data_IF_855733318531
#
_entry.id   IF_855733318531
#
_cell.length_a   1.000
_cell.length_b   1.000
_cell.length_c   1.000
_cell.angle_alpha   90.00
_cell.angle_beta   90.00
_cell.angle_gamma   90.00
#
_symmetry.space_group_name_H-M   'P 1'
#
loop_
_entity.id
_entity.type
_entity.pdbx_description
1 polymer ?
#
# COMPACT_ATOMS: atom_id res chain seq x y z
N UNK A 1 -7.06 -9.21 -21.14
CA UNK A 1 -5.97 -8.12 -21.02
C UNK A 1 -5.09 -8.58 -21.32
N UNK A 2 -3.82 -8.22 -22.20
CA UNK A 2 -2.24 -8.38 -22.36
C UNK A 2 -1.13 -8.00 -20.75
N UNK A 3 -0.42 -9.04 -20.58
CA UNK A 3 0.50 -9.08 -19.47
C UNK A 3 1.18 -7.68 -19.25
N UNK A 4 1.36 -6.86 -20.04
CA UNK A 4 1.97 -5.71 -20.42
C UNK A 4 0.56 -4.78 -19.16
N UNK A 5 -0.66 -4.90 -19.53
CA UNK A 5 -1.30 -3.34 -19.00
C UNK A 5 -1.73 -4.33 -17.64
N UNK A 6 -1.70 -5.62 -17.58
CA UNK A 6 -1.58 -5.93 -15.90
C UNK A 6 -0.90 -5.37 -15.19
N UNK A 7 0.35 -5.32 -15.34
CA UNK A 7 1.62 -5.27 -15.21
C UNK A 7 1.61 -3.59 -14.52
N UNK A 8 1.39 -2.45 -15.55
CA UNK A 8 0.94 -0.93 -15.45
C UNK A 8 -0.10 -0.51 -14.64
N UNK A 9 -1.12 -1.67 -14.48
CA UNK A 9 -2.13 -0.95 -13.62
C UNK A 9 -2.05 -1.36 -12.62
N UNK A 10 -0.88 -2.61 -12.11
CA UNK A 10 -0.85 -2.84 -11.07
C UNK A 10 0.44 -1.90 -10.19
N UNK A 11 1.41 -1.34 -10.97
CA UNK A 11 2.34 -0.58 -10.46
C UNK A 11 1.78 0.78 -10.63
N UNK A 12 0.85 0.96 -11.11
CA UNK A 12 -0.34 2.50 -11.11
C UNK A 12 -0.69 2.45 -9.77
N UNK A 13 -1.29 1.71 -9.40
CA UNK A 13 -1.86 1.43 -7.88
C UNK A 13 -0.79 0.94 -6.95
N UNK A 14 0.55 0.50 -7.21
CA UNK A 14 1.87 0.78 -6.40
C UNK A 14 2.05 2.58 -5.86
N UNK A 15 2.13 3.01 -6.78
CA UNK A 15 2.72 4.45 -6.98
C UNK A 15 1.76 5.37 -6.05
N UNK A 16 1.18 5.90 -5.15
CA UNK A 16 0.47 6.87 -4.58
C UNK A 16 1.09 7.62 -3.41
N UNK A 17 0.46 7.27 -2.46
CA UNK A 17 0.21 8.45 -1.06
C UNK A 17 1.87 7.85 -0.28
N UNK A 18 2.34 6.66 -0.43
CA UNK A 18 3.18 6.10 0.02
C UNK A 18 4.97 6.67 -0.37
N UNK A 19 4.60 6.86 -1.35
CA UNK A 19 6.15 7.49 -2.53
C UNK A 19 5.80 8.76 -2.10
N UNK A 20 4.88 9.57 -2.60
CA UNK A 20 4.95 10.96 -2.73
C UNK A 20 5.00 11.53 -1.40
N UNK A 21 4.17 11.26 -0.44
CA UNK A 21 4.12 12.36 1.17
C UNK A 21 4.91 11.17 2.20
N UNK A 22 4.06 9.75 2.04
CA UNK A 22 4.71 8.64 3.19
C UNK A 22 6.41 8.59 3.12
N UNK A 23 7.13 8.81 2.31
CA UNK A 23 8.91 9.00 2.27
C UNK A 23 9.29 10.25 2.92
N UNK A 24 8.41 11.54 3.10
CA UNK A 24 8.93 12.54 3.61
C UNK A 24 8.62 12.42 5.43
N UNK A 25 7.54 11.72 5.73
CA UNK A 25 7.11 11.13 6.86
C UNK A 25 8.27 10.41 7.66
N UNK A 26 8.52 9.75 6.56
CA UNK A 26 9.60 8.42 7.31
C UNK A 26 11.15 9.44 6.82
N UNK A 27 11.66 10.11 6.24
CA UNK A 27 12.81 10.71 6.33
C UNK A 27 12.77 11.62 7.86
N UNK A 28 11.74 12.20 7.78
CA UNK A 28 11.75 12.95 9.20
C UNK A 28 12.14 12.51 10.94
N UNK A 29 11.49 11.09 10.39
CA UNK A 29 11.79 9.75 11.82
C UNK A 29 13.35 9.35 11.49
N UNK A 30 13.55 9.00 10.08
CA UNK A 30 14.73 8.11 10.23
C UNK A 30 16.15 8.91 9.77
N UNK A 31 15.81 9.77 9.24
CA UNK A 31 16.59 10.69 8.48
C UNK A 31 17.16 9.79 7.37
N UNK A 32 18.91 10.15 7.06
CA UNK A 32 19.02 9.18 5.57
C UNK A 32 18.97 7.59 6.10
N UNK A 33 19.13 7.71 7.35
CA UNK A 33 19.25 5.95 7.53
C UNK A 33 17.91 5.29 7.20
N UNK A 34 16.84 5.82 6.56
CA UNK A 34 15.45 5.63 6.24
C UNK A 34 15.81 4.72 5.09
N UNK A 35 17.11 4.54 4.02
CA UNK A 35 17.56 4.19 2.96
C UNK A 35 17.69 2.68 3.43
N UNK A 36 17.88 2.53 4.71
CA UNK A 36 18.21 0.90 4.86
C UNK A 36 16.69 0.52 5.69
N UNK A 37 15.57 1.57 5.72
CA UNK A 37 14.31 0.98 5.79
C UNK A 37 13.89 0.19 5.18
N UNK A 38 13.67 1.50 3.60
CA UNK A 38 13.50 0.71 2.32
C UNK A 38 14.13 -0.44 1.65
N UNK A 39 15.43 -0.72 2.21
CA UNK A 39 16.21 -1.75 1.68
C UNK A 39 15.05 -2.90 2.35
N UNK A 40 15.25 -2.92 3.56
CA UNK A 40 14.80 -4.15 4.44
C UNK A 40 13.25 -4.33 4.12
N UNK A 41 12.46 -3.22 3.60
CA UNK A 41 11.37 -3.28 3.70
C UNK A 41 11.59 -4.27 1.93
N UNK A 42 11.74 -3.70 1.25
CA UNK A 42 11.96 -4.05 0.08
C UNK A 42 12.27 -5.72 0.18
N UNK A 43 13.25 -5.93 1.02
CA UNK A 43 13.71 -8.02 1.35
C UNK A 43 12.79 -8.43 1.25
N UNK A 44 12.04 -7.88 2.79
CA UNK A 44 10.63 -8.63 3.02
C UNK A 44 9.65 -8.33 1.98
N UNK A 45 9.40 -7.72 1.35
CA UNK A 45 8.30 -7.61 -0.34
C UNK A 45 8.85 -8.94 -0.83
N UNK A 46 9.72 -8.67 -1.28
CA UNK A 46 10.27 -9.50 -2.15
C UNK A 46 10.15 -11.25 -1.65
N UNK A 47 10.40 -11.57 -0.39
CA UNK A 47 9.85 -12.97 0.12
C UNK A 47 8.15 -13.15 0.48
N UNK A 48 8.02 -12.21 0.49
CA UNK A 48 6.51 -11.83 0.69
C UNK A 48 5.45 -12.70 -0.79
N UNK A 49 6.19 -11.97 -1.67
CA UNK A 49 5.61 -11.85 -3.04
C UNK A 49 5.94 -13.17 -3.62
N UNK A 50 7.06 -13.57 -2.91
CA UNK A 50 7.60 -14.84 -3.82
C UNK A 50 6.83 -16.05 -2.85
N UNK A 51 6.75 -15.80 -1.42
CA UNK A 51 5.48 -16.57 -0.49
C UNK A 51 4.26 -16.84 -1.54
N UNK A 52 3.83 -15.72 -1.73
CA UNK A 52 2.25 -15.88 -2.77
C UNK A 52 2.39 -16.08 -4.00
N UNK A 53 3.27 -16.41 -4.88
CA UNK A 53 3.81 -16.61 -5.86
C UNK A 53 3.49 -18.13 -6.29
N UNK A 54 3.95 -18.56 -4.95
CA UNK A 54 4.01 -20.10 -4.57
C UNK A 54 2.92 -20.56 -4.56
N UNK A 55 1.68 -19.94 -3.41
CA UNK A 55 0.60 -20.49 -3.16
C UNK A 55 -0.25 -20.48 -4.53
N UNK A 56 -0.14 -19.23 -4.73
CA UNK A 56 -1.28 -19.03 -6.26
C UNK A 56 -0.59 -19.25 -7.50
N UNK A 57 0.77 -20.13 -7.76
CA UNK A 57 0.83 -21.40 -8.68
C UNK A 57 0.68 -22.55 -8.45
N UNK A 58 0.51 -22.50 -7.57
CA UNK A 58 -0.10 -24.17 -6.96
C UNK A 58 -1.33 -24.32 -7.05
N UNK A 59 -2.44 -23.52 -6.46
CA UNK A 59 -3.86 -23.50 -6.59
C UNK A 59 -4.31 -21.69 -6.98
N UNK A 60 -4.08 -21.52 -8.63
CA UNK A 60 -4.95 -20.08 -9.16
C UNK A 60 -6.27 -20.38 -8.07
N UNK A 61 -6.34 -19.05 -7.59
CA UNK A 61 -7.96 -18.88 -7.14
C UNK A 61 -8.33 -17.39 -6.90
N UNK A 62 -9.76 -17.09 -7.19
CA UNK A 62 -9.95 -15.62 -7.08
C UNK A 62 -10.16 -15.55 -6.01
N UNK A 63 -9.57 -14.05 -5.47
CA UNK A 63 -9.52 -13.86 -3.76
C UNK A 63 -8.57 -14.14 -3.33
N UNK A 64 -7.57 -14.75 -3.59
CA UNK A 64 -6.09 -15.00 -3.00
C UNK A 64 -5.83 -15.01 -1.92
N UNK A 65 -5.40 -13.57 -0.92
CA UNK A 65 -4.79 -14.22 0.37
C UNK A 65 -5.76 -14.48 1.20
N UNK A 66 -6.87 -13.87 1.40
CA UNK A 66 -8.44 -14.18 2.16
C UNK A 66 -8.68 -15.83 2.43
N UNK A 67 -8.71 -16.66 0.68
CA UNK A 67 -8.56 -17.69 0.52
C UNK A 67 -7.56 -18.61 0.86
N UNK A 68 -6.12 -18.17 0.74
CA UNK A 68 -5.09 -19.09 1.16
C UNK A 68 -5.13 -19.11 2.69
N UNK A 69 -5.47 -17.92 2.85
CA UNK A 69 -5.57 -17.94 4.91
C UNK A 69 -6.61 -18.79 5.16
N UNK A 70 -7.78 -18.94 4.22
CA UNK A 70 -8.67 -19.96 4.59
C UNK A 70 -8.27 -21.02 4.27
N UNK A 71 -7.67 -21.88 3.34
CA UNK A 71 -6.96 -23.18 3.09
C UNK A 71 -5.98 -23.61 4.19
N UNK A 72 -5.17 -22.34 4.67
CA UNK A 72 -4.27 -22.69 5.98
C UNK A 72 -4.81 -22.61 7.34
N UNK A 73 -5.30 -21.93 7.50
CA UNK A 73 -5.71 -21.58 8.88
C UNK A 73 -7.16 -21.47 9.25
N UNK A 74 -8.44 -22.11 8.31
CA UNK A 74 -9.08 -22.14 8.72
C UNK A 74 -10.51 -21.19 8.35
N UNK A 75 -11.63 -21.05 8.53
CA UNK A 75 -12.27 -19.75 7.97
C UNK A 75 -12.87 -18.80 8.43
N UNK A 76 -12.19 -19.06 9.71
CA UNK A 76 -12.27 -17.72 10.73
C UNK A 76 -11.13 -16.51 9.89
N UNK A 77 -9.80 -17.32 10.07
CA UNK A 77 -8.59 -17.13 9.61
C UNK A 77 -9.08 -16.24 7.99
N UNK A 78 -9.65 -16.72 7.22
CA UNK A 78 -9.56 -15.87 5.83
C UNK A 78 -10.69 -14.71 5.71
N UNK A 79 -11.76 -15.13 6.30
CA UNK A 79 -12.81 -13.88 6.72
C UNK A 79 -12.41 -12.61 7.11
N UNK A 80 -11.09 -12.65 8.41
CA UNK A 80 -10.25 -12.23 8.81
C UNK A 80 -9.63 -11.20 7.55
N UNK A 81 -8.74 -11.62 7.45
CA UNK A 81 -7.61 -11.53 6.54
C UNK A 81 -8.47 -10.77 5.45
N UNK A 82 -9.51 -10.85 4.79
CA UNK A 82 -10.59 -10.55 3.94
C UNK A 82 -11.41 -9.16 4.28
N UNK A 83 -11.66 -8.81 5.55
CA UNK A 83 -12.28 -7.91 5.85
C UNK A 83 -11.22 -6.73 6.40
N UNK A 84 -9.92 -7.43 6.73
CA UNK A 84 -8.74 -6.54 7.42
C UNK A 84 -8.49 -5.76 5.86
N UNK A 85 -8.09 -6.90 4.92
CA UNK A 85 -7.53 -5.93 3.62
C UNK A 85 -8.46 -5.00 3.11
N UNK A 86 -9.57 -5.24 3.28
CA UNK A 86 -10.90 -4.23 3.07
C UNK A 86 -10.66 -3.24 3.40
N UNK A 87 -10.56 -3.23 4.82
CA UNK A 87 -10.65 -2.03 6.02
C UNK A 87 -9.67 -0.86 5.52
N UNK A 88 -7.92 -2.07 5.01
CA UNK A 88 -6.84 -1.29 4.72
C UNK A 88 -7.19 -0.43 3.34
N UNK A 89 -7.69 -0.72 2.04
CA UNK A 89 -8.11 -0.55 1.01
C UNK A 89 -8.87 0.77 1.21
N UNK A 90 -10.32 0.82 2.16
CA UNK A 90 -10.64 1.98 2.25
C UNK A 90 -10.14 3.06 3.61
N UNK A 91 -9.24 2.56 4.60
CA UNK A 91 -8.43 3.81 4.45
C UNK A 91 -6.91 4.58 3.57
N UNK A 92 -6.56 3.64 2.45
CA UNK A 92 -5.96 4.00 2.00
C UNK A 92 -6.36 5.13 0.78
N UNK A 93 -8.00 4.58 0.26
CA UNK A 93 -8.96 5.74 -0.37
C UNK A 93 -8.68 7.39 0.96
N UNK A 94 -8.69 7.34 1.73
CA UNK A 94 -9.03 8.38 2.33
C UNK A 94 -7.43 8.94 2.51
N UNK A 95 -6.48 7.89 2.64
CA UNK A 95 -5.04 8.90 2.49
C UNK A 95 -4.78 9.39 1.61
N UNK A 96 -4.95 9.03 0.54
CA UNK A 96 -5.15 9.29 -0.99
C UNK A 96 -5.91 10.62 -1.34
N UNK A 97 -6.94 11.21 -1.04
CA UNK A 97 -7.67 12.41 -0.69
C UNK A 97 -7.31 13.32 -0.21
N UNK A 98 -7.13 12.81 1.51
CA UNK A 98 -6.50 13.41 2.12
C UNK A 98 -5.22 14.11 1.78
N UNK A 99 -3.64 13.50 1.49
CA UNK A 99 -2.61 13.69 0.53
C UNK A 99 -3.07 14.62 -0.51
N UNK A 100 -3.96 14.49 -1.39
CA UNK A 100 -4.07 15.28 -2.59
C UNK A 100 -4.70 16.57 -2.28
N UNK A 101 -5.27 16.26 -1.28
CA UNK A 101 -5.89 18.30 -0.55
C UNK A 101 -4.80 18.57 0.18
N UNK A 102 -4.14 18.33 0.62
CA UNK A 102 -2.62 18.81 1.04
C UNK A 102 -1.64 19.20 0.11
N UNK A 103 -1.24 18.99 -0.58
CA UNK A 103 -0.09 19.12 -1.95
C UNK A 103 -0.93 20.39 -2.35
N UNK A 104 -2.48 20.50 -3.17
CA UNK A 104 -3.19 21.75 -3.92
C UNK A 104 -3.09 22.47 -3.03
N UNK A 105 -3.51 22.21 -1.32
CA UNK A 105 -3.69 23.48 -0.19
C UNK A 105 -2.42 24.38 -0.25
N UNK A 106 -1.34 23.73 -0.17
CA UNK A 106 -0.22 24.31 0.50
C UNK A 106 0.21 24.69 -1.08
N UNK A 107 -0.02 24.75 -2.47
CA UNK A 107 0.01 24.89 -3.60
C UNK A 107 -0.78 26.37 -3.53
N UNK A 108 -2.13 25.99 -3.45
CA UNK A 108 -2.96 27.46 -3.60
C UNK A 108 -3.75 27.14 -2.70
N UNK A 109 -3.46 28.07 -1.11
CA UNK A 109 -4.39 27.75 -0.26
C UNK A 109 -5.43 28.95 -0.09
N UNK A 110 -6.34 28.71 -0.78
CA UNK A 110 -7.83 29.41 -1.04
C UNK A 110 -8.78 28.17 -0.76
N UNK A 111 -8.60 27.03 -1.35
CA UNK A 111 -9.69 25.88 -0.54
C UNK A 111 -8.81 25.52 0.48
N UNK A 112 -9.56 25.53 1.55
CA UNK A 112 -9.29 24.73 2.95
C UNK A 112 -9.32 23.41 2.40
N UNK A 113 -7.89 22.38 3.68
CA UNK A 113 -7.87 20.87 2.94
C UNK A 113 -9.20 20.15 2.82
N UNK A 114 -9.67 20.52 3.82
CA UNK A 114 -10.86 19.28 4.36
C UNK A 114 -12.19 19.70 2.80
N UNK A 115 -12.32 20.59 2.39
CA UNK A 115 -13.67 20.80 1.72
C UNK A 115 -13.30 20.14 -0.11
N UNK A 116 -11.81 20.54 -0.12
CA UNK A 116 -10.82 19.68 -1.55
C UNK A 116 -11.03 18.34 -1.31
N UNK A 117 -10.70 17.57 -0.01
CA UNK A 117 -10.78 16.10 0.60
C UNK A 117 -12.32 16.00 0.17
N UNK A 118 -13.10 16.87 0.50
CA UNK A 118 -14.58 16.78 0.64
C UNK A 118 -15.08 16.57 -1.71
N UNK A 119 -14.33 17.24 -2.39
CA UNK A 119 -14.97 17.31 -3.73
C UNK A 119 -14.37 16.33 -4.13
N UNK A 120 -13.16 15.76 -3.74
CA UNK A 120 -12.45 14.49 -4.49
C UNK A 120 -13.57 13.13 -4.23
N UNK A 121 -13.64 13.28 -2.54
CA UNK A 121 -14.29 12.10 -2.46
C UNK A 121 -15.50 12.07 -3.33
N UNK A 122 -16.58 12.96 -3.35
CA UNK A 122 -17.83 12.83 -3.98
C UNK A 122 -17.66 13.05 -5.93
N UNK A 123 -16.42 13.61 -6.26
CA UNK A 123 -16.37 13.26 -7.29
C UNK A 123 -15.88 12.21 -7.92
N UNK A 124 -14.98 11.04 -7.45
CA UNK A 124 -14.88 9.75 -7.11
C UNK A 124 -15.73 9.14 -7.04
N UNK A 125 -16.08 9.19 -5.83
CA UNK A 125 -17.63 8.70 -5.35
C UNK A 125 -19.08 8.52 -6.93
N UNK A 126 -19.01 9.34 -7.31
CA UNK A 126 -19.38 9.50 -8.23
C UNK A 126 -19.10 8.81 -9.74
N UNK A 127 -18.09 9.28 -9.99
CA UNK A 127 -17.39 8.12 -10.78
C UNK A 127 -17.48 6.88 -10.79
N UNK A 128 -17.65 6.34 -9.59
CA UNK A 128 -17.16 4.82 -9.49
C UNK A 128 -18.92 4.42 -9.34
N UNK A 129 -19.83 4.73 -9.36
CA UNK A 129 -21.07 4.86 -9.02
C UNK A 129 -21.98 4.25 -11.10
N UNK A 130 -21.24 5.57 -11.76
CA UNK A 130 -21.77 5.22 -12.77
C UNK A 130 -21.56 4.28 -14.17
N UNK A 131 -20.13 4.41 -13.96
CA UNK A 131 -19.46 3.18 -15.21
C UNK A 131 -18.09 2.66 -14.95
N UNK A 132 -17.84 1.49 -15.14
CA UNK A 132 -16.49 0.79 -14.55
C UNK A 132 -15.66 0.31 -16.23
N UNK A 133 -16.14 0.83 -17.46
CA UNK A 133 -15.75 0.10 -18.78
C UNK A 133 -14.45 1.17 -19.27
N UNK A 134 -14.57 2.69 -18.36
CA UNK A 134 -13.48 3.45 -18.88
C UNK A 134 -11.83 3.07 -18.04
N UNK A 135 -11.99 2.64 -17.03
CA UNK A 135 -11.20 2.59 -15.71
C UNK A 135 -9.96 1.80 -16.43
N UNK A 136 -9.89 1.08 -17.50
CA UNK A 136 -8.86 -0.02 -17.83
C UNK A 136 -7.81 0.67 -18.60
N UNK A 137 -8.36 2.20 -19.59
CA UNK A 137 -7.60 2.48 -20.27
C UNK A 137 -6.82 4.08 -19.91
N UNK A 138 -8.02 4.47 -18.77
CA UNK A 138 -7.64 6.04 -18.11
C UNK A 138 -6.67 5.11 -17.43
N UNK A 139 -6.69 4.31 -16.24
CA UNK A 139 -5.28 4.05 -15.21
C UNK A 139 -3.98 3.92 -15.96
N UNK A 140 -4.31 3.37 -16.90
CA UNK A 140 -3.16 2.63 -17.86
C UNK A 140 -2.30 4.27 -18.24
N UNK A 141 -2.83 4.96 -18.67
CA UNK A 141 -2.28 6.87 -19.01
C UNK A 141 -2.24 7.39 -17.65
N UNK A 142 -2.27 7.17 -16.87
CA UNK A 142 -2.28 7.83 -15.03
C UNK A 142 -0.81 7.18 -14.84
N UNK A 143 -0.93 5.33 -15.08
CA UNK A 143 0.14 4.93 -14.37
C UNK A 143 1.58 5.57 -14.88
N UNK A 144 1.44 5.45 -16.57
CA UNK A 144 2.58 6.53 -17.65
C UNK A 144 3.12 7.37 -16.94
N UNK A 145 2.14 8.46 -16.56
CA UNK A 145 2.12 9.84 -16.02
C UNK A 145 3.09 9.81 -14.56
N UNK A 146 2.21 8.96 -13.50
CA UNK A 146 3.48 8.20 -12.23
C UNK A 146 4.77 8.32 -12.44
N UNK A 147 4.99 7.07 -13.33
CA UNK A 147 6.28 6.63 -13.97
C UNK A 147 6.97 7.95 -14.48
N UNK A 148 6.60 8.66 -15.36
CA UNK A 148 7.13 9.66 -15.96
C UNK A 148 7.93 10.71 -15.14
N UNK A 149 6.91 11.12 -13.99
CA UNK A 149 7.30 11.88 -13.11
C UNK A 149 7.98 11.54 -12.17
N UNK A 150 8.20 10.31 -11.73
CA UNK A 150 9.79 9.90 -10.83
C UNK A 150 10.75 10.00 -11.75
N UNK A 151 10.55 9.64 -13.26
CA UNK A 151 11.83 9.72 -14.18
C UNK A 151 12.06 10.89 -14.41
N UNK A 152 11.38 12.21 -14.44
CA UNK A 152 12.03 13.56 -14.49
C UNK A 152 12.36 13.82 -13.28
N UNK A 153 11.60 13.62 -11.70
CA UNK A 153 12.72 14.30 -11.07
C UNK A 153 13.74 13.17 -10.50
N UNK A 154 14.25 12.00 -10.90
CA UNK A 154 15.75 11.45 -10.95
C UNK A 154 16.38 12.47 -11.75
N UNK A 155 16.04 12.71 -12.86
CA UNK A 155 16.96 12.97 -13.31
C UNK A 155 16.98 14.49 -13.92
N UNK A 156 16.60 15.14 -13.15
CA UNK A 156 16.26 16.68 -12.58
C UNK A 156 17.28 16.90 -11.56
N UNK A 157 16.93 16.02 -10.32
CA UNK A 157 17.47 15.75 -8.84
C UNK A 157 19.38 15.59 -9.28
N UNK A 158 19.85 14.08 -10.32
CA UNK A 158 21.07 14.04 -10.67
C UNK A 158 21.82 15.05 -11.28
N UNK A 159 20.71 15.61 -12.26
CA UNK A 159 21.55 16.78 -12.94
C UNK A 159 22.11 17.82 -11.95
N UNK A 160 21.17 18.26 -11.00
CA UNK A 160 20.91 19.02 -9.83
C UNK A 160 23.00 18.58 -9.18
N UNK A 161 22.77 17.53 -8.66
CA UNK A 161 24.10 16.61 -8.22
C UNK A 161 25.44 17.25 -9.23
N UNK A 162 25.16 16.85 -9.99
CA UNK A 162 26.19 16.95 -11.64
C UNK A 162 26.72 18.69 -11.67
N UNK A 163 26.13 19.51 -10.71
CA UNK A 163 26.08 20.93 -10.95
C UNK A 163 25.39 21.44 -12.10
N UNK A 164 25.24 20.81 -13.54
CA UNK A 164 24.49 21.15 -14.55
C UNK A 164 22.70 22.09 -14.50
N UNK A 165 22.56 22.18 -13.42
CA UNK A 165 21.32 23.16 -13.02
C UNK A 165 21.81 24.83 -12.32
N UNK A 166 20.90 25.37 -12.35
CA UNK A 166 20.62 26.61 -11.95
C UNK A 166 21.43 27.09 -10.24
N UNK A 167 20.75 26.28 -9.84
CA UNK A 167 20.86 25.98 -8.37
C UNK A 167 22.67 25.30 -7.81
N UNK A 168 22.95 25.61 -6.92
CA UNK A 168 24.44 24.57 -6.46
C UNK A 168 24.49 23.67 -5.82
N UNK A 169 24.91 22.92 -6.37
CA UNK A 169 25.24 20.94 -6.30
C UNK A 169 25.47 20.94 -4.93
N UNK A 170 24.22 20.48 -3.56
CA UNK A 170 24.19 20.49 -2.13
C UNK A 170 25.60 18.98 -1.74
N UNK A 171 26.11 18.72 -3.04
CA UNK A 171 27.32 17.56 -2.57
C UNK A 171 26.31 16.20 -1.93
N UNK A 172 27.63 16.12 -0.66
CA UNK A 172 26.65 14.75 0.03
C UNK A 172 26.56 15.57 1.30
N UNK A 173 26.86 16.35 1.74
CA UNK A 173 27.04 16.98 3.23
C UNK A 173 25.96 16.61 4.03
N UNK A 174 24.85 16.60 3.48
CA UNK A 174 23.56 16.77 3.96
C UNK A 174 23.58 15.01 4.54
N UNK A 175 23.66 14.04 4.34
CA UNK A 175 23.81 12.82 4.78
C UNK A 175 24.43 12.62 6.41
N UNK A 176 25.61 13.52 6.64
CA UNK A 176 26.24 13.19 7.82
C UNK A 176 26.25 14.75 8.44
N UNK A 177 25.97 16.26 8.18
CA UNK A 177 26.11 17.22 9.04
C UNK A 177 25.10 17.44 9.88
N UNK A 178 24.05 16.91 9.59
CA UNK A 178 22.43 17.09 10.66
C UNK A 178 22.49 16.05 11.79
N UNK A 179 23.58 15.70 12.25
CA UNK A 179 23.23 14.12 13.51
C UNK A 179 23.92 13.11 12.96
N UNK A 180 24.86 12.91 11.80
CA UNK A 180 25.01 11.75 10.81
C UNK A 180 24.45 10.94 10.24
N UNK A 181 24.54 9.92 9.86
CA UNK A 181 23.83 8.93 8.80
C UNK A 181 22.54 8.40 9.10
N UNK A 182 22.68 8.43 11.08
CA UNK A 182 21.38 7.32 11.66
C UNK A 182 21.11 8.61 12.50
N UNK A 183 20.86 9.24 12.65
CA UNK A 183 21.07 10.91 13.67
C UNK A 183 19.87 10.34 14.72
N UNK A 184 18.38 9.07 14.59
CA UNK A 184 17.80 9.21 15.60
C UNK A 184 17.69 7.76 16.18
N UNK A 185 18.81 7.15 15.56
CA UNK A 185 19.03 5.74 15.74
C UNK A 185 18.51 4.37 15.30
N UNK A 186 18.54 3.28 15.50
CA UNK A 186 18.28 2.48 14.81
C UNK A 186 16.27 2.23 15.18
N UNK A 187 15.85 2.55 16.45
CA UNK A 187 14.72 3.04 16.59
C UNK A 187 13.76 3.89 15.71
N UNK A 188 14.69 5.21 14.99
CA UNK A 188 13.72 5.67 14.44
C UNK A 188 14.01 5.26 12.77
N UNK A 189 14.67 4.35 12.01
CA UNK A 189 15.22 3.39 11.43
C UNK A 189 14.03 2.16 11.22
N UNK A 190 13.55 1.84 12.55
CA UNK A 190 12.49 1.13 12.61
C UNK A 190 11.18 1.73 12.60
N UNK A 191 10.69 2.69 13.23
CA UNK A 191 9.71 3.08 13.11
C UNK A 191 9.05 4.24 12.03
N UNK A 192 10.24 4.20 10.98
CA UNK A 192 10.49 4.73 9.24
C UNK A 192 9.89 3.61 8.64
N UNK A 193 10.18 2.36 9.03
CA UNK A 193 10.27 1.40 8.63
C UNK A 193 8.57 0.56 8.16
N UNK A 194 7.47 0.85 9.52
CA UNK A 194 6.59 1.17 9.08
C UNK A 194 5.84 1.80 7.96
N UNK A 195 6.34 3.58 7.91
CA UNK A 195 5.64 3.97 6.68
C UNK A 195 6.29 3.53 5.25
N UNK A 196 7.30 3.20 5.26
CA UNK A 196 7.94 3.00 3.77
C UNK A 196 7.46 1.11 3.87
N UNK A 197 6.70 0.51 4.59
CA UNK A 197 6.12 -0.86 4.37
C UNK A 197 4.90 -0.15 3.64
N UNK A 198 4.02 1.01 3.81
CA UNK A 198 3.02 1.18 3.17
C UNK A 198 3.31 1.42 1.93
N UNK A 199 4.07 2.02 1.76
CA UNK A 199 4.78 2.53 0.32
C UNK A 199 4.88 1.39 -0.74
N UNK A 200 5.32 0.39 -0.12
CA UNK A 200 4.81 -0.81 -0.89
C UNK A 200 3.78 -2.20 -0.90
N UNK A 201 2.95 -1.57 0.11
CA UNK A 201 1.29 -2.25 0.24
C UNK A 201 1.05 -2.38 -1.27
N UNK A 202 0.18 -3.81 -1.61
CA UNK A 202 -0.94 -3.64 -2.67
C UNK A 202 0.51 -4.15 -4.25
N UNK A 203 1.32 -3.98 -4.34
CA UNK A 203 2.40 -4.66 -5.11
C UNK A 203 2.50 -6.21 -5.11
N UNK A 204 1.64 -6.87 -3.97
CA UNK A 204 1.95 -7.92 -3.85
C UNK A 204 0.39 -9.22 -4.98
N UNK A 205 -0.15 -7.95 -5.37
CA UNK A 205 -1.51 -8.35 -6.15
C UNK A 205 -0.47 -8.65 -7.17
N UNK A 206 -0.11 -8.21 -7.84
CA UNK A 206 1.16 -8.00 -9.34
C UNK A 206 1.26 -9.94 -9.54
N UNK A 207 1.68 -10.29 -8.33
CA UNK A 207 2.17 -11.91 -8.62
C UNK A 207 0.71 -12.46 -8.44
N UNK A 208 0.29 -12.42 -7.87
CA UNK A 208 -1.05 -13.05 -7.63
C UNK A 208 -1.48 -13.14 -8.84
N UNK A 209 -1.98 -12.07 -9.58
CA UNK A 209 -2.50 -11.92 -10.95
C UNK A 209 -1.36 -12.83 -11.72
N UNK A 210 -0.38 -12.65 -11.51
CA UNK A 210 0.83 -13.02 -12.50
C UNK A 210 1.06 -14.52 -12.85
N UNK A 211 0.16 -15.05 -11.47
CA UNK A 211 0.15 -16.67 -10.93
C UNK A 211 -0.79 -17.22 -11.79
N UNK A 212 -1.94 -16.14 -12.18
CA UNK A 212 -3.14 -16.73 -13.10
C UNK A 212 -3.11 -16.92 -14.39
N UNK A 213 -1.90 -16.15 -14.89
CA UNK A 213 -1.31 -16.40 -16.25
C UNK A 213 -0.92 -17.51 -16.69
N UNK A 214 -0.90 -18.38 -18.07
CA UNK A 214 -0.26 -19.30 -18.76
C UNK A 214 1.79 -18.57 -18.40
N UNK A 215 2.22 -20.06 -18.44
CA UNK A 215 3.38 -19.86 -17.97
C UNK A 215 3.58 -19.44 -16.20
N UNK A 216 2.69 -19.53 -15.69
CA UNK A 216 3.14 -18.70 -14.19
C UNK A 216 4.09 -18.93 -13.52
N UNK A 217 4.98 -19.87 -13.36
CA UNK A 217 6.24 -20.45 -12.74
C UNK A 217 7.26 -18.90 -13.64
N UNK A 218 7.22 -18.30 -14.97
CA UNK A 218 8.00 -17.75 -15.49
C UNK A 218 7.71 -15.95 -15.53
N UNK A 219 6.37 -15.94 -15.27
CA UNK A 219 5.75 -14.60 -15.06
C UNK A 219 5.92 -14.25 -13.71
N UNK A 220 5.48 -14.81 -13.01
CA UNK A 220 5.58 -14.80 -10.89
C UNK A 220 7.06 -14.29 -10.92
N UNK A 221 8.17 -14.96 -11.65
CA UNK A 221 10.17 -14.27 -11.95
C UNK A 221 9.86 -13.32 -12.07
N UNK A 222 9.38 -13.07 -13.64
CA UNK A 222 9.29 -11.54 -14.56
C UNK A 222 8.79 -10.26 -13.67
N UNK A 223 7.31 -10.64 -13.13
CA UNK A 223 6.39 -9.79 -12.51
C UNK A 223 7.58 -9.21 -10.81
N UNK A 224 7.90 -10.58 -10.51
CA UNK A 224 9.20 -10.15 -9.16
C UNK A 224 10.18 -8.74 -9.63
N UNK A 225 10.70 -9.71 -10.83
CA UNK A 225 12.28 -8.59 -11.36
C UNK A 225 11.72 -7.35 -11.56
N UNK A 226 10.85 -7.40 -12.32
CA UNK A 226 10.56 -5.62 -12.41
C UNK A 226 9.70 -5.39 -11.59
N UNK A 227 9.48 -5.12 -10.53
CA UNK A 227 9.04 -4.63 -9.35
C UNK A 227 9.86 -4.40 -8.60
N UNK A 228 11.08 -5.25 -8.28
CA UNK A 228 12.35 -4.71 -7.65
C UNK A 228 13.20 -3.85 -8.26
N UNK A 229 13.66 -4.05 -9.39
CA UNK A 229 13.76 -3.30 -10.20
C UNK A 229 13.83 -1.47 -10.14
N UNK A 230 12.33 -1.52 -10.50
CA UNK A 230 11.19 -0.25 -10.07
C UNK A 230 11.66 0.45 -8.74
N UNK A 231 11.13 -0.54 -7.86
CA UNK A 231 11.12 0.17 -6.40
C UNK A 231 12.77 0.17 -5.81
N UNK A 232 13.78 -0.41 -6.30
CA UNK A 232 15.12 0.40 -5.83
C UNK A 232 15.24 1.41 -7.16
N UNK A 233 14.70 1.72 -8.46
CA UNK A 233 14.94 2.98 -9.34
C UNK A 233 14.64 4.18 -8.52
N UNK A 234 13.18 3.70 -8.34
CA UNK A 234 11.80 4.72 -8.33
C UNK A 234 11.31 5.48 -7.00
N UNK A 235 12.18 4.70 -6.11
CA UNK A 235 11.60 5.13 -4.24
C UNK A 235 13.17 4.99 -3.93
N UNK A 236 14.04 4.30 -3.95
CA UNK A 236 15.44 4.29 -3.45
C UNK A 236 16.34 5.22 -3.67
N UNK A 237 16.10 5.09 -5.40
CA UNK A 237 16.53 6.52 -6.00
C UNK A 237 15.86 7.60 -5.67
N UNK A 238 14.65 7.99 -5.52
CA UNK A 238 13.79 9.25 -5.21
C UNK A 238 14.60 9.75 -3.80
N UNK A 239 14.34 8.61 -2.41
CA UNK A 239 15.04 8.68 -1.40
C UNK A 239 15.85 9.16 -1.31
N UNK A 240 17.12 8.62 -1.91
CA UNK A 240 18.50 9.20 -1.95
C UNK A 240 18.77 10.41 -2.56
N UNK A 241 17.86 11.26 -3.62
CA UNK A 241 18.08 12.24 -3.52
C UNK A 241 17.57 13.10 -2.75
N UNK A 242 16.50 12.94 -2.12
CA UNK A 242 15.76 13.38 -1.23
C UNK A 242 16.81 14.28 -0.09
N UNK A 243 17.21 12.77 0.46
CA UNK A 243 17.72 12.99 1.71
C UNK A 243 19.58 13.82 1.23
N UNK A 244 19.66 13.99 0.44
CA UNK A 244 21.27 14.57 -0.56
C UNK A 244 21.06 16.04 -0.61
N UNK A 245 19.68 16.12 -1.20
CA UNK A 245 19.46 17.44 -1.94
C UNK A 245 19.24 18.64 -0.16
N UNK A 246 18.04 17.64 0.03
CA UNK A 246 17.62 18.63 1.77
C UNK A 246 18.25 17.80 2.60
N UNK A 247 18.49 18.63 3.90
CA UNK A 247 18.26 18.32 5.26
C UNK A 247 17.71 17.63 5.34
N UNK A 248 17.00 16.51 6.18
CA UNK A 248 16.63 15.54 6.94
C UNK A 248 15.51 16.26 7.78
N UNK A 249 15.78 16.90 8.68
CA UNK A 249 14.64 17.95 9.58
C UNK A 249 14.36 19.32 8.65
N UNK A 250 14.38 19.14 7.31
CA UNK A 250 13.36 20.55 6.46
C UNK A 250 11.91 19.88 7.04
N UNK A 251 11.09 20.88 7.56
CA UNK A 251 9.49 20.58 7.66
C UNK A 251 8.77 20.20 6.08
N UNK A 252 9.54 21.08 4.97
CA UNK A 252 9.24 20.82 3.78
C UNK A 252 9.05 19.39 3.21
N UNK A 253 9.85 18.29 3.91
CA UNK A 253 10.04 17.15 3.06
C UNK A 253 8.94 16.27 3.88
N UNK A 254 8.16 16.62 4.61
CA UNK A 254 7.09 16.32 5.41
C UNK A 254 5.54 16.36 4.59
N UNK A 255 5.79 17.13 3.88
CA UNK A 255 4.45 17.80 3.29
C UNK A 255 4.29 17.56 2.14
N UNK A 256 5.43 17.65 1.59
CA UNK A 256 5.63 17.56 -0.07
C UNK A 256 6.72 17.33 -0.51
N UNK A 257 7.48 15.85 -0.35
CA UNK A 257 9.37 15.70 -0.27
C UNK A 257 9.54 15.97 -2.20
N UNK A 258 8.50 15.77 -3.35
CA UNK A 258 8.96 15.78 -4.27
C UNK A 258 8.69 17.28 -4.82
N UNK A 259 8.09 17.90 -4.31
CA UNK A 259 7.82 19.72 -4.19
C UNK A 259 8.78 20.40 -3.81
N UNK A 260 9.59 19.65 -2.22
CA UNK A 260 10.51 20.16 -1.91
C UNK A 260 11.85 20.25 -2.26
N UNK A 261 11.95 19.22 -3.05
CA UNK A 261 13.40 19.22 -4.24
C UNK A 261 12.99 19.99 -5.13
N UNK A 262 12.08 20.14 -5.22
CA UNK A 262 12.28 20.90 -7.11
C UNK A 262 12.03 22.10 -6.93
N UNK A 263 11.89 23.01 -4.94
CA UNK A 263 11.43 23.95 -5.21
C UNK A 263 13.28 24.41 -4.91
N UNK A 264 14.19 23.64 -4.68
CA UNK A 264 15.49 23.93 -4.50
C UNK A 264 16.39 23.94 -5.62
N UNK A 265 16.03 23.16 -7.09
CA UNK A 265 16.39 22.80 -8.01
C UNK A 265 16.85 24.65 -8.98
N UNK A 266 15.90 25.42 -8.73
CA UNK A 266 15.79 27.08 -9.17
C UNK A 266 15.77 27.13 -10.41
N UNK A 267 14.47 26.09 -10.89
CA UNK A 267 13.79 25.91 -12.35
C UNK A 267 12.51 26.38 -11.81
N UNK A 268 11.89 27.76 -12.98
CA UNK A 268 11.11 28.27 -12.06
C UNK A 268 9.42 27.41 -12.49
N UNK A 269 8.88 27.25 -11.66
CA UNK A 269 7.49 26.33 -12.29
C UNK A 269 7.62 24.79 -12.04
N UNK A 270 8.45 24.29 -11.90
CA UNK A 270 9.06 22.80 -11.82
C UNK A 270 8.28 22.40 -10.57
N UNK A 271 8.45 22.81 -9.17
CA UNK A 271 7.81 22.82 -8.20
C UNK A 271 6.20 22.68 -8.22
N UNK A 272 5.33 23.53 -9.30
CA UNK A 272 4.34 23.91 -9.43
C UNK A 272 4.01 22.15 -10.20
N UNK A 273 4.41 22.20 -11.48
CA UNK A 273 4.07 21.67 -12.24
C UNK A 273 3.99 19.73 -11.46
N UNK A 274 4.93 19.58 -10.60
CA UNK A 274 5.12 18.48 -10.02
C UNK A 274 4.02 18.37 -9.10
N UNK A 275 3.22 19.00 -7.87
CA UNK A 275 2.08 19.28 -6.94
C UNK A 275 0.77 18.94 -7.84
N UNK A 276 0.85 19.47 -8.63
CA UNK A 276 -0.03 19.08 -10.25
C UNK A 276 -0.53 17.41 -10.39
N UNK A 277 0.79 16.92 -11.14
CA UNK A 277 1.19 15.44 -11.61
C UNK A 277 0.86 14.86 -10.68
N UNK A 278 1.74 15.13 -9.19
CA UNK A 278 0.96 14.15 -7.58
C UNK A 278 -0.02 14.24 -7.34
N UNK A 279 -0.58 15.13 -7.31
CA UNK A 279 -2.53 15.58 -7.36
C UNK A 279 -2.86 14.19 -7.87
N UNK A 280 -3.05 14.94 -8.89
CA UNK A 280 -3.62 13.64 -10.33
C UNK A 280 -3.14 12.51 -9.96
N UNK A 281 -1.59 12.18 -9.59
CA UNK A 281 -1.61 10.84 -9.31
C UNK A 281 -2.00 9.93 -8.45
N UNK A 282 -2.41 10.92 -7.19
CA UNK A 282 -2.87 10.45 -5.64
C UNK A 282 -4.13 10.06 -6.13
N UNK A 283 -4.85 11.36 -6.90
CA UNK A 283 -6.52 10.73 -7.28
C UNK A 283 -6.86 9.83 -7.75
N UNK A 284 -5.60 9.45 -8.56
CA UNK A 284 -5.83 8.10 -9.78
C UNK A 284 -5.30 6.88 -8.97
N UNK A 285 -4.87 6.47 -7.81
CA UNK A 285 -4.75 5.67 -6.67
C UNK A 285 -6.15 5.65 -6.35
N UNK A 286 -6.51 7.02 -5.51
CA UNK A 286 -8.02 6.76 -4.77
C UNK A 286 -9.02 6.45 -6.02
N UNK A 287 -9.03 6.45 -6.93
CA UNK A 287 -10.08 5.59 -8.04
C UNK A 287 -9.42 4.27 -8.24
N UNK A 288 -8.69 3.91 -8.10
CA UNK A 288 -8.27 2.13 -8.24
C UNK A 288 -8.49 1.50 -7.24
N UNK A 289 -8.29 2.27 -6.03
CA UNK A 289 -8.33 2.08 -4.60
C UNK A 289 -9.55 1.69 -4.24
N UNK A 290 -10.67 2.58 -4.72
CA UNK A 290 -12.40 2.65 -4.59
C UNK A 290 -12.71 1.50 -5.48
N UNK A 291 -12.15 1.12 -6.38
CA UNK A 291 -12.59 0.23 -7.20
C UNK A 291 -12.02 -1.03 -6.64
N UNK A 292 -11.21 -1.49 -6.26
CA UNK A 292 -10.36 -2.98 -5.25
C UNK A 292 -11.51 -2.62 -4.15
N UNK A 293 -11.74 -2.05 -2.86
CA UNK A 293 -12.81 -1.77 -1.94
C UNK A 293 -14.20 -2.41 -2.16
N UNK A 294 -14.36 -2.09 -3.20
CA UNK A 294 -16.15 -2.28 -3.88
C UNK A 294 -15.74 -4.15 -4.39
N UNK A 295 -14.65 -4.33 -5.22
CA UNK A 295 -14.82 -5.61 -5.49
C UNK A 295 -14.37 -6.66 -4.33
N UNK A 296 -13.17 -6.35 -3.56
CA UNK A 296 -13.59 -6.87 -1.72
C UNK A 296 -14.74 -7.28 -1.61
N UNK A 297 -15.51 -6.45 -1.38
CA UNK A 297 -16.43 -5.92 -0.26
C UNK A 297 -17.65 -6.95 -0.89
N UNK A 298 -18.04 -6.99 -2.31
CA UNK A 298 -18.88 -7.87 -3.43
C UNK A 298 -18.10 -9.35 -3.02
N UNK A 299 -16.50 -9.54 -3.27
CA UNK A 299 -16.33 -11.12 -2.89
C UNK A 299 -16.28 -11.72 -1.65
N UNK A 300 -16.40 -10.56 -1.04
CA UNK A 300 -16.76 -11.49 0.70
C UNK A 300 -18.21 -11.70 0.81
N UNK A 301 -18.73 -10.71 0.29
CA UNK A 301 -20.50 -11.07 0.06
C UNK A 301 -20.64 -12.22 -0.62
N UNK A 302 -20.32 -12.25 -1.92
CA UNK A 302 -20.34 -14.00 -2.52
C UNK A 302 -19.46 -14.70 -1.73
N UNK A 303 -19.19 -14.95 -0.87
CA UNK A 303 -18.88 -15.51 -0.35
C UNK A 303 -19.49 -15.93 1.47
N UNK A 304 -20.37 -15.15 1.28
CA UNK A 304 -21.44 -15.29 2.34
C UNK A 304 -20.82 -14.39 3.44
N UNK A 305 -19.62 -13.80 3.42
CA UNK A 305 -18.64 -13.29 4.91
C UNK A 305 -19.06 -11.56 4.83
N UNK A 306 -20.05 -11.26 4.24
CA UNK A 306 -20.13 -10.18 4.16
C UNK A 306 -22.16 -10.14 3.88
N UNK A 307 -23.00 -9.05 4.57
CA UNK A 307 -24.19 -9.14 4.27
C UNK A 307 -24.88 -9.27 2.52
N UNK A 308 -25.60 -10.21 2.23
CA UNK A 308 -26.23 -10.54 0.91
C UNK A 308 -26.10 -9.53 0.07
N UNK A 309 -26.34 -7.85 0.43
CA UNK A 309 -26.73 -7.00 -0.15
C UNK A 309 -25.54 -6.34 -0.82
N UNK A 310 -24.10 -6.58 -0.79
CA UNK A 310 -22.82 -6.28 -1.23
C UNK A 310 -22.70 -7.13 -2.48
N UNK A 311 -23.39 -8.51 -2.83
CA UNK A 311 -22.96 -9.17 -3.92
C UNK A 311 -24.03 -9.11 -5.10
N UNK A 312 -24.76 -7.69 -4.72
CA UNK A 312 -25.55 -7.41 -6.11
C UNK A 312 -25.43 -6.65 -6.67
N UNK A 313 -25.36 -6.30 -7.94
CA UNK A 313 -24.24 -5.48 -9.38
C UNK A 313 -25.80 -5.14 -9.90
N UNK A 314 -25.38 -3.97 -10.49
CA UNK A 314 -26.65 -3.03 -11.14
C UNK A 314 -26.40 -3.15 -12.62
N UNK A 315 -26.88 -2.93 -13.49
CA UNK A 315 -27.62 -3.68 -14.90
C UNK A 315 -25.79 -3.15 -15.45
N UNK A 316 -25.21 -1.88 -15.01
CA UNK A 316 -23.85 -1.89 -15.21
C UNK A 316 -22.56 -2.63 -14.98
N UNK A 317 -22.70 -3.26 -14.04
CA UNK A 317 -21.81 -4.43 -13.93
C UNK A 317 -21.25 -3.42 -12.21
N UNK A 318 -21.90 -2.59 -11.48
CA UNK A 318 -21.11 -1.60 -10.12
C UNK A 318 -21.94 -2.64 -9.18
N UNK A 319 -21.03 -3.34 -8.35
CA UNK A 319 -21.35 -3.09 -7.29
C UNK A 319 -22.21 -2.39 -6.32
N UNK A 320 -23.03 -1.53 -6.56
CA UNK A 320 -22.95 -0.01 -6.12
C UNK A 320 -23.37 -0.06 -4.32
N UNK A 321 -23.96 -0.66 -3.88
CA UNK A 321 -23.70 -0.79 -2.20
C UNK A 321 -22.33 -1.24 -1.62
N UNK A 322 -21.58 -2.06 -2.01
CA UNK A 322 -20.26 -1.84 -1.92
C UNK A 322 -19.35 -0.83 -2.22
N UNK A 323 -19.92 0.14 -3.10
CA UNK A 323 -19.13 1.18 -3.41
C UNK A 323 -19.62 2.44 -2.10
N UNK A 324 -20.58 1.95 -1.80
CA UNK A 324 -21.14 3.45 -0.85
C UNK A 324 -20.67 3.00 0.27
N UNK A 325 -20.55 1.97 0.79
CA UNK A 325 -19.87 1.20 2.03
C UNK A 325 -18.43 1.56 2.26
N UNK A 326 -17.90 1.44 1.13
CA UNK A 326 -16.31 1.44 1.16
C UNK A 326 -15.95 3.40 0.63
N UNK A 327 -17.17 4.60 0.71
CA UNK A 327 -16.33 5.50 0.29
C UNK A 327 -17.07 6.49 2.10
N UNK A 328 -17.58 5.60 2.93
CA UNK A 328 -18.41 6.32 4.39
C UNK A 328 -17.09 6.43 5.42
N UNK A 329 -16.07 5.59 5.14
CA UNK A 329 -14.80 5.87 6.36
C UNK A 329 -14.13 7.06 5.69
N UNK A 330 -13.85 7.28 3.89
CA UNK A 330 -13.67 8.05 3.25
C UNK A 330 -14.33 9.78 3.51
N UNK A 331 -15.61 10.08 3.71
CA UNK A 331 -16.06 10.90 4.33
C UNK A 331 -16.46 11.27 5.67
N UNK A 332 -16.08 10.04 6.59
CA UNK A 332 -15.78 10.46 8.05
C UNK A 332 -14.63 11.35 8.24
N UNK A 333 -13.19 10.59 7.65
CA UNK A 333 -12.28 10.80 7.58
C UNK A 333 -12.32 12.17 6.95
N UNK A 334 -13.04 13.01 6.23
CA UNK A 334 -13.41 14.52 5.61
C UNK A 334 -13.32 15.07 7.06
N UNK A 335 -14.74 14.75 7.83
CA UNK A 335 -14.79 15.21 8.72
C UNK A 335 -13.76 15.17 10.29
N UNK A 336 -12.81 14.47 10.28
CA UNK A 336 -11.94 14.31 11.18
C UNK A 336 -11.06 15.39 10.86
N UNK A 337 -10.51 15.35 9.45
CA UNK A 337 -9.68 16.53 8.60
C UNK A 337 -10.07 17.50 8.77
N UNK A 338 -10.98 18.13 8.62
CA UNK A 338 -11.43 19.30 9.60
C UNK A 338 -11.49 19.77 11.20
N UNK A 339 -11.27 18.56 11.98
CA UNK A 339 -10.77 18.88 13.27
C UNK A 339 -9.23 18.29 13.79
N UNK A 340 -8.47 17.68 12.65
CA UNK A 340 -6.91 17.27 12.88
C UNK A 340 -6.13 17.29 11.56
N UNK A 341 -6.61 18.43 10.75
CA UNK A 341 -5.50 18.73 9.23
C UNK A 341 -4.47 17.58 9.21
N UNK A 342 -3.35 18.23 10.35
CA UNK A 342 -1.77 17.96 10.44
C UNK A 342 -2.12 16.54 10.88
N UNK A 343 -2.10 15.85 11.75
CA UNK A 343 -1.53 14.79 12.32
C UNK A 343 -3.29 13.47 11.99
N UNK A 344 -3.89 13.73 11.00
CA UNK A 344 -5.01 12.55 10.28
C UNK A 344 -4.16 11.79 9.09
N UNK A 345 -3.07 12.44 8.84
CA UNK A 345 -2.41 12.11 7.34
C UNK A 345 -1.60 10.73 8.13
N UNK A 346 -0.53 11.38 8.81
CA UNK A 346 0.15 10.28 9.47
C UNK A 346 -0.15 9.20 10.02
N UNK A 347 -1.71 9.55 10.65
CA UNK A 347 -2.33 8.27 11.68
C UNK A 347 -2.80 7.55 10.79
N UNK A 348 -3.26 7.92 9.20
CA UNK A 348 -3.66 7.04 8.17
C UNK A 348 -2.84 6.24 7.72
N UNK A 349 -1.23 6.46 7.36
CA UNK A 349 -0.12 6.37 6.34
C UNK A 349 -0.08 5.27 8.07
N UNK A 350 0.25 5.09 9.05
CA UNK A 350 1.07 4.62 10.31
C UNK A 350 -0.31 3.01 10.30
N UNK A 351 -1.51 3.58 10.47
CA UNK A 351 -2.60 2.73 10.27
C UNK A 351 -2.37 1.08 8.87
N UNK A 352 -2.04 2.08 7.88
CA UNK A 352 -2.04 1.02 6.33
C UNK A 352 -0.68 0.56 6.54
N UNK A 353 0.17 0.83 7.23
CA UNK A 353 1.44 0.12 7.10
C UNK A 353 1.41 -0.72 8.29
N UNK A 354 1.00 -0.71 9.71
CA UNK A 354 0.62 -1.65 10.42
C UNK A 354 -0.29 -2.89 9.83
N UNK A 355 -1.79 -2.38 9.05
CA UNK A 355 -2.22 -3.38 8.43
C UNK A 355 -1.68 -4.17 7.47
N UNK A 356 -0.91 -3.45 6.63
CA UNK A 356 0.18 -4.38 5.74
C UNK A 356 0.97 -5.88 6.27
N UNK A 357 1.34 -5.15 7.14
CA UNK A 357 2.48 -6.38 8.55
C UNK A 357 1.56 -7.39 8.93
N UNK A 358 0.37 -6.51 9.37
CA UNK A 358 -0.63 -8.19 9.58
C UNK A 358 -1.07 -9.17 8.25
N UNK A 359 -1.40 -8.40 7.37
CA UNK A 359 -1.35 -9.04 6.10
C UNK A 359 -0.36 -9.71 5.43
N UNK A 360 0.61 -9.27 5.57
CA UNK A 360 1.86 -10.24 4.90
C UNK A 360 2.28 -11.50 5.98
N UNK A 361 2.19 -10.82 7.22
CA UNK A 361 2.32 -12.09 8.25
C UNK A 361 1.40 -13.11 8.21
N UNK A 362 0.49 -12.64 7.46
CA UNK A 362 -0.36 -14.04 7.75
C UNK A 362 -0.41 -14.59 6.44
N UNK A 363 0.03 -14.34 5.17
CA UNK A 363 0.04 -14.51 4.13
C UNK A 363 1.51 -15.76 4.17
N UNK A 364 2.50 -15.23 5.02
CA UNK A 364 3.66 -16.39 5.15
C UNK A 364 3.74 -17.19 6.02
N UNK A 365 2.58 -17.20 7.07
CA UNK A 365 2.03 -18.15 7.98
C UNK A 365 1.16 -19.44 6.75
N UNK A 366 0.34 -18.31 6.02
CA UNK A 366 -0.13 -19.81 5.48
C UNK A 366 0.82 -19.98 4.03
N UNK A 367 1.62 -19.31 4.01
CA UNK A 367 2.68 -20.40 2.88
C UNK A 367 3.10 -21.59 3.44
N UNK A 368 3.98 -21.30 4.52
CA UNK A 368 4.14 -22.51 5.44
C UNK A 368 3.30 -23.78 5.60
N UNK A 369 2.55 -23.20 6.25
CA UNK A 369 1.61 -24.39 6.87
C UNK A 369 0.91 -25.23 5.22
N UNK A 370 0.80 -24.28 4.35
CA UNK A 370 0.06 -24.79 2.98
C UNK A 370 1.57 -25.74 2.32
N UNK A 371 2.78 -25.03 2.08
CA UNK A 371 3.80 -25.40 1.71
C UNK A 371 4.41 -27.40 2.43
N UNK A 372 4.34 -26.96 4.05
CA UNK A 372 4.48 -28.61 4.89
C UNK A 372 3.33 -29.67 4.57
N UNK A 373 1.91 -28.68 4.19
CA UNK A 373 0.63 -29.72 3.53
C UNK A 373 1.45 -30.78 2.32
N UNK A 374 1.92 -30.01 1.43
CA UNK A 374 1.90 -29.89 -0.22
C UNK A 374 3.25 -31.01 0.07
N UNK A 375 4.26 -30.75 0.74
CA UNK A 375 5.16 -31.41 0.63
C UNK A 375 5.11 -33.06 1.29
N UNK A 376 4.59 -33.17 2.49
CA UNK A 376 3.71 -34.31 3.22
C UNK A 376 2.84 -34.72 1.86
N UNK A 377 1.81 -34.60 0.95
CA UNK A 377 1.23 -34.87 -0.10
C UNK A 377 1.91 -35.32 -1.07
N UNK A 378 3.40 -35.06 -1.54
CA UNK A 378 4.05 -35.49 -2.21
C UNK A 378 3.68 -34.36 -3.55
N UNK A 379 3.08 -33.26 -3.36
CA UNK A 379 2.80 -32.59 -4.63
C UNK A 379 3.79 -31.93 -5.32
N UNK A 380 4.06 -31.98 -6.32
CA UNK A 380 4.84 -31.06 -7.20
C UNK A 380 4.36 -29.43 -7.39
N UNK A 381 5.41 -28.44 -6.54
CA UNK A 381 4.91 -27.05 -7.20
C UNK A 381 5.53 -26.52 -8.47
N UNK A 382 4.71 -26.21 -8.97
CA UNK A 382 5.10 -25.06 -10.26
C UNK A 382 5.84 -24.15 -10.22
N UNK A 383 5.85 -23.74 -9.01
CA UNK A 383 6.66 -22.20 -8.51
C UNK A 383 6.88 -22.48 -6.87
N UNK A 384 8.34 -22.28 -6.51
CA UNK A 384 8.77 -22.26 -4.98
C UNK A 384 8.95 -21.15 -4.23
N UNK A 385 9.16 -21.29 -3.23
CA UNK A 385 9.94 -20.57 -2.19
C UNK A 385 11.10 -20.73 -2.17
N UNK A 386 12.22 -19.75 -2.51
CA UNK A 386 13.77 -19.75 -1.87
C UNK A 386 14.32 -20.31 -1.09
N UNK A 387 14.95 -21.40 -0.77
CA UNK A 387 15.63 -21.28 0.83
C UNK A 387 14.19 -22.04 1.64
N UNK A 388 13.32 -22.27 1.13
CA UNK A 388 12.07 -22.57 2.14
C UNK A 388 12.83 -23.94 3.06
N UNK A 389 12.67 -24.05 4.61
CA UNK A 389 11.57 -22.82 5.11
C UNK A 389 12.35 -21.80 5.76
N UNK A 390 13.75 -21.59 5.63
CA UNK A 390 14.82 -20.70 6.14
C UNK A 390 13.98 -19.16 5.78
N UNK A 391 13.96 -19.43 4.44
CA UNK A 391 13.78 -17.29 3.93
C UNK A 391 12.14 -17.11 4.60
N UNK A 392 11.31 -18.08 4.69
CA UNK A 392 9.80 -17.59 4.78
C UNK A 392 10.34 -17.16 6.42
N UNK A 393 10.75 -17.86 7.38
CA UNK A 393 11.18 -17.41 9.15
C UNK A 393 12.12 -16.47 8.96
N UNK A 394 12.69 -16.07 8.12
CA UNK A 394 13.93 -15.17 8.03
C UNK A 394 12.53 -13.23 8.25
N UNK A 395 11.80 -13.47 6.86
CA UNK A 395 11.10 -12.97 6.81
C UNK A 395 9.78 -12.20 7.79
N UNK A 396 9.51 -13.66 8.61
CA UNK A 396 8.87 -13.73 9.65
C UNK A 396 9.07 -13.05 10.52
N UNK A 397 10.62 -13.11 11.24
CA UNK A 397 11.63 -12.84 11.75
C UNK A 397 11.78 -11.16 12.05
N UNK A 398 11.92 -10.74 10.58
CA UNK A 398 12.33 -9.23 9.89
C UNK A 398 10.97 -8.52 10.80
N UNK A 399 9.92 -9.15 10.31
CA UNK A 399 8.48 -8.64 10.04
C UNK A 399 8.30 -8.72 12.16
N UNK A 400 8.49 -9.70 12.48
CA UNK A 400 8.66 -9.48 14.19
C UNK A 400 9.52 -8.79 14.55
N UNK A 401 10.57 -8.38 14.28
CA UNK A 401 11.77 -7.36 14.80
C UNK A 401 11.07 -6.19 14.70
N UNK A 402 10.39 -5.51 13.45
CA UNK A 402 9.66 -4.29 13.20
C UNK A 402 8.51 -4.01 14.59
N UNK A 403 7.87 -5.10 14.50
CA UNK A 403 6.40 -5.05 15.50
C UNK A 403 6.90 -4.72 17.28
N UNK A 404 8.69 -5.45 17.29
CA UNK A 404 8.92 -5.12 18.79
C UNK A 404 9.72 -4.19 19.00
N UNK A 405 10.65 -3.53 17.74
CA UNK A 405 11.01 -2.40 17.71
C UNK A 405 10.12 -0.73 17.45
N UNK A 406 8.96 -1.38 16.62
CA UNK A 406 7.64 -0.24 17.19
C UNK A 406 6.86 -0.37 18.33
N UNK A 407 7.20 -1.31 19.18
CA UNK A 407 6.32 -1.07 20.38
C UNK A 407 7.62 -0.30 21.40
N UNK A 408 8.62 -0.05 21.02
CA UNK A 408 9.79 0.81 21.68
C UNK A 408 9.20 2.20 21.86
N UNK A 409 8.89 2.98 20.55
CA UNK A 409 7.96 4.12 19.83
C UNK A 409 6.60 4.27 20.37
N UNK A 410 6.36 5.28 21.31
CA UNK A 410 5.15 5.57 21.67
C UNK A 410 3.69 5.50 20.91
N UNK A 411 3.86 6.84 19.82
CA UNK A 411 3.19 6.81 18.98
C UNK A 411 2.91 5.28 18.40
N UNK A 412 4.02 4.93 17.82
CA UNK A 412 3.84 3.69 16.79
C UNK A 412 3.21 2.21 17.97
N UNK A 413 3.56 2.49 19.13
CA UNK A 413 3.13 1.50 20.30
C UNK A 413 1.35 1.63 20.20
N UNK A 414 0.93 2.89 20.27
CA UNK A 414 -0.22 2.68 20.45
C UNK A 414 -1.04 2.64 18.85
N UNK A 415 -0.82 2.70 17.91
CA UNK A 415 -0.64 2.15 16.29
C UNK A 415 -0.76 0.68 16.23
N UNK A 416 -0.50 0.00 17.17
CA UNK A 416 0.27 -1.27 16.51
C UNK A 416 -1.34 -1.94 17.79
N UNK A 417 -1.25 -1.28 18.73
CA UNK A 417 -1.97 -1.82 19.53
C UNK A 417 -3.59 -1.73 19.02
N UNK A 418 -4.01 -0.78 18.72
CA UNK A 418 -5.20 -0.42 17.70
C UNK A 418 -5.36 -0.98 16.81
N UNK A 419 -4.27 -1.36 16.01
CA UNK A 419 -3.94 -2.69 14.76
C UNK A 419 -4.52 -4.18 15.27
N UNK A 420 -3.95 -4.65 16.53
CA UNK A 420 -3.99 -5.49 17.22
C UNK A 420 -5.47 -5.89 17.31
N UNK A 421 -6.11 -4.50 17.95
CA UNK A 421 -7.54 -4.31 18.51
C UNK A 421 -8.58 -4.61 17.26
N UNK A 422 -8.60 -3.96 16.01
CA UNK A 422 -9.40 -4.28 15.43
C UNK A 422 -9.34 -5.47 14.55
N UNK A 423 -7.96 -5.95 14.57
CA UNK A 423 -7.69 -7.25 14.08
C UNK A 423 -8.10 -8.68 14.56
N UNK A 424 -8.31 -8.55 16.34
CA UNK A 424 -9.18 -9.15 17.07
C UNK A 424 -10.43 -9.11 16.82
N UNK A 425 -10.80 -7.38 16.38
CA UNK A 425 -12.42 -7.07 16.68
C UNK A 425 -13.41 -8.00 15.26
N UNK A 426 -12.48 -7.76 14.38
CA UNK A 426 -12.68 -8.67 13.00
C UNK A 426 -12.60 -9.92 13.46
N UNK A 427 -11.48 -10.91 14.05
CA UNK A 427 -11.44 -11.84 14.43
C UNK A 427 -12.77 -12.64 15.07
N UNK A 428 -13.30 -11.89 16.12
CA UNK A 428 -13.68 -12.24 16.60
C UNK A 428 -15.70 -11.77 16.51
N UNK A 429 -15.70 -10.64 15.12
CA UNK A 429 -17.18 -10.74 14.49
C UNK A 429 -17.07 -11.95 13.93
N UNK A 430 -16.28 -12.07 12.65
CA UNK A 430 -16.03 -13.30 12.22
C UNK A 430 -16.33 -15.12 12.94
N UNK A 431 -15.75 -14.94 13.90
CA UNK A 431 -16.26 -16.03 14.62
C UNK A 431 -17.45 -16.39 15.07
N UNK A 432 -17.67 -15.14 15.90
CA UNK A 432 -19.13 -15.45 15.96
C UNK A 432 -20.21 -15.38 15.00
N UNK A 433 -20.09 -14.97 13.90
CA UNK A 433 -20.87 -15.16 12.66
C UNK A 433 -20.70 -16.45 12.21
N UNK A 434 -19.94 -16.80 12.21
CA UNK A 434 -19.31 -18.53 11.36
C UNK A 434 -20.46 -19.49 12.64
N UNK A 435 -20.26 -19.50 13.86
CA UNK A 435 -21.26 -20.11 14.79
C UNK A 435 -22.21 -20.14 14.58
N UNK A 436 -22.99 -18.99 14.92
CA UNK A 436 -24.41 -18.46 14.30
C UNK A 436 -24.79 -19.04 13.17
N UNK A 437 -24.14 -19.03 11.95
CA UNK A 437 -24.47 -19.86 10.64
C UNK A 437 -24.41 -21.67 10.81
N UNK A 438 -23.54 -21.98 11.51
CA UNK A 438 -23.56 -23.69 11.63
C UNK A 438 -24.14 -24.14 12.57
N UNK A 439 -25.14 -23.26 13.71
CA UNK A 439 -26.26 -23.14 14.37
C UNK A 439 -27.79 -23.37 13.87
N UNK A 440 -27.61 -22.61 12.61
CA UNK A 440 -28.92 -22.44 12.07
C UNK A 440 -29.10 -23.61 11.34
N UNK A 441 -27.69 -24.11 10.77
CA UNK A 441 -28.22 -25.09 9.71
C UNK A 441 -27.81 -26.69 10.42
N UNK A 442 -27.26 -26.70 11.45
CA UNK A 442 -28.03 -27.96 12.52
C UNK A 442 -29.47 -28.27 13.08
N UNK A 443 -29.97 -26.89 13.33
CA UNK A 443 -31.60 -26.52 13.94
C UNK A 443 -32.38 -26.59 12.44
N UNK A 444 -32.30 -26.39 11.28
CA UNK A 444 -32.90 -26.66 9.73
C UNK A 444 -32.61 -28.24 8.94
N UNK A 445 -31.57 -29.33 10.34
CA UNK A 445 -31.68 -30.68 9.42
C UNK A 445 -32.54 -31.62 10.83
N UNK A 446 -32.61 -30.66 12.00
CA UNK A 446 -33.57 -31.64 12.62
C UNK A 446 -35.50 -30.98 12.74
N UNK A 447 -35.30 -30.55 11.65
CA UNK A 447 -36.95 -30.11 11.45
C UNK A 447 -37.20 -30.62 9.84
#
# INVERSE_FOLDING_TARGET
>A
MKTRHLVMMALGSAIGTGLFVGTGNAIAVAGPGVLISFLVACVILVLVMRAMGEMAAAEPARGAFSLYAEQAMGRTAGQTLGWLWWVQLVIVIAAEATAAAQILNEMWPVIPQWLMALAFMVIFTAVNLISVKALGESEFWFALLKVGAVVVFLLVGVALLLGLLPAPSPGLTNLTEHGGFIPNGFTGVAAALLIVVFAFGGTELVVVAAAETENPKENVVKAIRTIVVRLLVFYIGAVTLMVIILPWNDESLSSSPFVAVLSEVGLPGAQVVMAIVIALALLSALNANLYGASRMLHSLSSRGYAPARYSKLSAQGVPRAAVVASVIVGFLTVGANYLWPEQLLGFLLNTIGSTVLVVWTLSLISQIILRRRSDRAGRQLTFRMWGYPYLSYLALGLIAMIFVLGFSDPVVRTQLLLTASLVLLIAVACKLRTGQKARAASASIDR
#
